data_IF_237295348810
#
_entry.id   IF_237295348810
#
_cell.length_a   1.000
_cell.length_b   1.000
_cell.length_c   1.000
_cell.angle_alpha   90.00
_cell.angle_beta   90.00
_cell.angle_gamma   90.00
#
_symmetry.space_group_name_H-M   'P 1'
#
loop_
_entity.id
_entity.type
_entity.pdbx_description
1 polymer ?
#
# COMPACT_ATOMS: atom_id res chain seq x y z
N UNK A 1 3.61 5.30 -93.18
CA UNK A 1 4.48 3.89 -92.63
C UNK A 1 4.44 5.09 -91.06
N UNK A 2 3.33 4.96 -90.43
CA UNK A 2 3.42 5.79 -88.86
C UNK A 2 3.22 4.89 -87.55
N UNK A 3 4.44 4.20 -86.65
CA UNK A 3 4.03 3.11 -86.17
C UNK A 3 3.54 2.83 -85.12
N UNK A 4 2.33 2.38 -84.88
CA UNK A 4 1.46 2.55 -83.43
C UNK A 4 2.56 1.90 -82.54
N UNK A 5 3.15 2.22 -81.74
CA UNK A 5 3.51 2.01 -80.07
C UNK A 5 2.70 0.94 -79.52
N UNK A 6 3.10 -0.39 -79.72
CA UNK A 6 3.15 -1.77 -78.85
C UNK A 6 2.55 -1.02 -77.72
N UNK A 7 1.42 -0.90 -76.67
CA UNK A 7 2.32 -0.41 -75.20
C UNK A 7 1.78 -2.20 -74.85
N UNK A 8 2.49 -2.98 -73.82
CA UNK A 8 2.79 -3.95 -73.84
C UNK A 8 1.71 -4.34 -72.65
N UNK A 9 0.65 -5.20 -73.50
CA UNK A 9 -0.33 -6.18 -71.89
C UNK A 9 0.44 -6.12 -70.78
N UNK A 10 1.65 -6.51 -70.59
CA UNK A 10 2.20 -6.75 -68.94
C UNK A 10 2.39 -5.50 -68.41
N UNK A 11 2.25 -4.22 -69.05
CA UNK A 11 2.02 -2.77 -67.42
C UNK A 11 0.50 -2.80 -67.49
N UNK A 12 -0.52 -2.75 -68.24
CA UNK A 12 -1.54 -2.94 -67.79
C UNK A 12 -2.24 -4.41 -66.96
N UNK A 13 -1.87 -5.20 -67.41
CA UNK A 13 -2.42 -5.98 -66.65
C UNK A 13 -1.53 -6.08 -64.72
N UNK A 14 -0.28 -5.36 -64.77
CA UNK A 14 0.12 -4.97 -63.67
C UNK A 14 -0.26 -4.01 -62.65
N UNK A 15 -0.81 -2.61 -63.65
CA UNK A 15 -1.66 -1.80 -63.07
C UNK A 15 -2.73 -2.12 -62.38
N UNK A 16 -3.90 -3.31 -63.61
CA UNK A 16 -5.01 -3.45 -62.87
C UNK A 16 -4.35 -4.92 -61.89
N UNK A 17 -3.32 -5.32 -61.84
CA UNK A 17 -3.18 -5.78 -60.45
C UNK A 17 -2.59 -5.08 -58.85
N UNK A 18 -1.92 -3.60 -59.54
CA UNK A 18 -2.07 -2.81 -58.32
C UNK A 18 -2.96 -2.32 -58.25
N UNK A 19 -3.63 -1.75 -59.03
CA UNK A 19 -5.21 -1.64 -58.22
C UNK A 19 -5.85 -2.39 -58.14
N UNK A 20 -6.03 -4.12 -58.00
CA UNK A 20 -6.84 -5.05 -57.29
C UNK A 20 -6.11 -5.60 -55.93
N UNK A 21 -5.00 -5.28 -55.62
CA UNK A 21 -4.32 -5.02 -54.86
C UNK A 21 -4.69 -4.11 -53.46
N UNK A 22 -4.67 -2.90 -54.44
CA UNK A 22 -5.61 -1.39 -53.55
C UNK A 22 -6.66 -1.96 -53.46
N UNK A 23 -7.32 -2.12 -53.92
CA UNK A 23 -8.74 -3.07 -53.92
C UNK A 23 -9.11 -3.61 -53.11
N UNK A 24 -8.02 -4.44 -52.46
CA UNK A 24 -7.97 -4.98 -51.01
C UNK A 24 -8.72 -3.69 -49.91
N UNK A 25 -8.77 -2.86 -49.99
CA UNK A 25 -8.73 -2.13 -48.90
C UNK A 25 -9.15 -2.57 -47.64
N UNK A 26 -8.51 -2.38 -46.88
CA UNK A 26 -8.86 -2.45 -45.45
C UNK A 26 -10.31 -2.70 -45.26
N UNK A 27 -11.06 -3.86 -45.31
CA UNK A 27 -11.98 -4.53 -44.93
C UNK A 27 -12.75 -4.01 -43.30
N UNK A 28 -13.03 -2.71 -43.02
CA UNK A 28 -13.23 -2.23 -41.97
C UNK A 28 -14.72 -2.91 -41.67
N UNK A 29 -14.62 -4.25 -40.68
CA UNK A 29 -15.44 -4.78 -40.16
C UNK A 29 -15.93 -4.27 -39.22
N UNK A 30 -17.82 -3.47 -39.20
CA UNK A 30 -18.38 -3.19 -38.06
C UNK A 30 -18.65 -3.93 -36.76
N UNK A 31 -18.10 -3.94 -35.85
CA UNK A 31 -18.29 -4.21 -34.52
C UNK A 31 -18.91 -3.88 -33.75
N UNK A 32 -19.47 -2.69 -33.74
CA UNK A 32 -20.97 -2.11 -32.94
C UNK A 32 -21.43 -0.44 -33.24
N UNK A 33 -22.52 -0.58 -32.63
CA UNK A 33 -22.99 0.50 -32.41
C UNK A 33 -23.17 1.31 -31.22
N UNK A 34 -23.09 2.65 -31.05
CA UNK A 34 -23.16 3.68 -30.15
C UNK A 34 -24.39 4.85 -30.28
N UNK A 35 -25.29 4.43 -29.32
CA UNK A 35 -26.84 5.56 -29.16
C UNK A 35 -26.38 6.31 -28.09
N UNK A 36 -26.19 7.54 -28.08
CA UNK A 36 -26.62 8.80 -27.43
C UNK A 36 -28.06 9.17 -27.45
N UNK A 37 -28.98 8.75 -26.46
CA UNK A 37 -30.50 9.13 -26.18
C UNK A 37 -30.44 10.67 -25.90
N UNK A 38 -29.36 11.31 -25.09
CA UNK A 38 -29.33 12.37 -24.44
C UNK A 38 -29.62 13.31 -25.65
N UNK A 39 -28.37 13.08 -26.72
CA UNK A 39 -28.13 14.31 -27.90
C UNK A 39 -29.17 13.51 -29.28
N UNK A 40 -29.87 12.60 -29.13
CA UNK A 40 -30.17 11.59 -30.32
C UNK A 40 -29.40 11.60 -31.53
N UNK A 41 -27.81 10.97 -31.15
CA UNK A 41 -27.09 10.81 -31.53
C UNK A 41 -26.17 9.18 -32.16
N UNK A 42 -25.81 8.73 -33.11
CA UNK A 42 -25.46 7.37 -33.15
C UNK A 42 -24.26 7.62 -33.90
N UNK A 43 -23.28 6.30 -33.65
CA UNK A 43 -21.76 6.33 -34.17
C UNK A 43 -21.56 5.10 -34.75
N UNK A 44 -20.90 4.42 -35.81
CA UNK A 44 -20.48 2.93 -35.73
C UNK A 44 -19.14 2.88 -35.73
N UNK A 45 -18.95 1.58 -34.59
CA UNK A 45 -17.23 1.47 -34.81
C UNK A 45 -16.88 0.29 -35.32
N UNK A 46 -16.02 0.20 -35.80
CA UNK A 46 -15.23 -0.59 -36.90
C UNK A 46 -14.03 -1.62 -35.77
N UNK A 47 -13.41 -2.50 -36.51
CA UNK A 47 -12.45 -3.27 -35.59
C UNK A 47 -11.31 -2.85 -35.56
N UNK A 48 -10.77 -1.62 -36.44
CA UNK A 48 -9.56 -1.19 -35.92
C UNK A 48 -9.77 0.34 -34.67
N UNK A 49 -11.13 0.10 -34.53
CA UNK A 49 -11.09 1.14 -33.10
C UNK A 49 -11.61 2.71 -33.90
N UNK A 50 -11.58 2.85 -35.17
CA UNK A 50 -12.57 4.04 -35.85
C UNK A 50 -13.87 3.91 -35.64
N UNK A 51 -14.43 5.26 -34.91
CA UNK A 51 -15.89 5.47 -34.97
C UNK A 51 -15.96 6.88 -35.62
N UNK A 52 -17.61 6.37 -36.30
CA UNK A 52 -17.68 7.77 -36.82
C UNK A 52 -19.33 8.15 -36.88
N UNK A 53 -19.77 9.14 -36.95
CA UNK A 53 -21.36 9.68 -36.75
C UNK A 53 -21.92 9.52 -38.03
N UNK A 54 -23.39 8.89 -37.34
CA UNK A 54 -24.24 8.21 -38.77
C UNK A 54 -24.62 10.05 -38.98
N UNK A 55 -25.06 10.18 -40.29
CA UNK A 55 -25.46 11.04 -40.85
C UNK A 55 -24.60 12.74 -41.11
N UNK A 56 -23.58 12.53 -39.82
CA UNK A 56 -22.03 13.32 -40.34
C UNK A 56 -21.00 12.75 -39.75
N UNK A 57 -20.35 11.96 -40.91
CA UNK A 57 -19.50 11.63 -41.65
C UNK A 57 -18.02 12.51 -40.98
N UNK A 58 -18.09 13.65 -40.81
CA UNK A 58 -16.78 15.02 -40.12
C UNK A 58 -16.88 14.71 -38.51
N UNK A 59 -17.38 14.30 -37.79
CA UNK A 59 -17.48 13.62 -36.52
C UNK A 59 -16.90 12.55 -36.38
N UNK A 60 -15.71 12.41 -36.20
CA UNK A 60 -15.00 10.70 -36.50
C UNK A 60 -14.11 11.23 -35.05
N UNK A 61 -13.17 10.00 -34.93
CA UNK A 61 -12.24 9.51 -34.23
C UNK A 61 -12.18 8.08 -33.90
N UNK A 62 -10.95 8.23 -33.16
CA UNK A 62 -10.55 6.59 -32.53
C UNK A 62 -10.97 6.42 -31.28
N UNK A 63 -11.34 5.09 -30.81
CA UNK A 63 -11.69 4.73 -29.78
C UNK A 63 -10.61 4.44 -29.20
N UNK A 64 -10.23 3.88 -27.67
CA UNK A 64 -9.12 3.04 -27.16
C UNK A 64 -9.31 2.98 -25.90
N UNK A 65 -8.41 1.90 -25.43
CA UNK A 65 -8.99 1.59 -23.93
C UNK A 65 -9.11 2.14 -22.97
N UNK A 66 -10.03 2.00 -22.05
CA UNK A 66 -9.86 3.01 -20.67
C UNK A 66 -8.99 3.05 -19.98
N UNK A 67 -7.76 3.95 -19.99
CA UNK A 67 -6.41 3.91 -19.12
C UNK A 67 -6.57 3.64 -18.05
N UNK A 68 -8.13 3.70 -16.77
CA UNK A 68 -7.93 3.57 -15.69
C UNK A 68 -8.66 2.03 -15.83
N UNK A 69 -8.95 1.43 -16.47
CA UNK A 69 -9.76 0.40 -16.39
C UNK A 69 -11.07 0.48 -15.84
N UNK A 70 -11.17 1.63 -15.63
CA UNK A 70 -12.95 1.54 -14.87
C UNK A 70 -14.34 1.27 -15.60
N UNK A 71 -13.74 1.72 -17.00
CA UNK A 71 -14.66 1.53 -18.51
C UNK A 71 -14.09 0.92 -19.38
N UNK A 72 -15.12 0.15 -20.50
CA UNK A 72 -14.89 -0.90 -20.77
C UNK A 72 -13.50 0.08 -22.41
N UNK A 73 -14.29 1.07 -22.95
CA UNK A 73 -13.67 1.90 -24.09
C UNK A 73 -13.82 3.21 -23.49
N UNK A 74 -12.71 4.50 -23.30
CA UNK A 74 -13.01 5.37 -23.70
C UNK A 74 -13.26 6.45 -25.21
N UNK A 75 -14.07 7.11 -25.52
CA UNK A 75 -14.23 7.56 -26.81
C UNK A 75 -14.20 8.95 -26.44
N UNK A 76 -13.54 9.30 -27.80
CA UNK A 76 -12.82 11.21 -28.35
C UNK A 76 -14.34 12.03 -27.39
N UNK A 77 -14.05 13.21 -26.92
CA UNK A 77 -14.92 13.94 -26.60
C UNK A 77 -14.34 15.34 -27.21
N UNK A 78 -15.25 16.07 -27.69
CA UNK A 78 -14.81 17.74 -28.04
C UNK A 78 -13.77 18.05 -27.31
N UNK A 79 -14.51 18.36 -26.08
CA UNK A 79 -13.79 19.07 -24.99
C UNK A 79 -13.61 18.65 -23.77
N UNK A 80 -12.38 17.59 -23.80
CA UNK A 80 -11.88 16.17 -22.88
C UNK A 80 -11.67 17.01 -21.72
N UNK A 81 -11.40 18.51 -21.54
CA UNK A 81 -11.30 19.27 -19.94
C UNK A 81 -12.47 19.47 -19.08
N UNK A 82 -13.58 19.44 -19.78
CA UNK A 82 -15.00 19.38 -19.40
C UNK A 82 -15.74 18.01 -18.89
N UNK A 83 -15.71 17.20 -20.41
CA UNK A 83 -16.45 15.72 -19.97
C UNK A 83 -15.52 14.91 -21.07
N UNK A 84 -16.00 13.74 -20.07
CA UNK A 84 -15.06 12.41 -21.24
C UNK A 84 -16.75 11.37 -21.29
N UNK A 85 -16.55 11.02 -22.94
CA UNK A 85 -17.29 9.85 -22.79
C UNK A 85 -16.37 8.21 -22.64
N UNK A 86 -17.22 7.24 -22.67
CA UNK A 86 -17.35 5.65 -22.40
C UNK A 86 -17.87 4.82 -22.22
N UNK A 87 -17.66 3.24 -23.03
CA UNK A 87 -18.58 2.65 -23.04
C UNK A 87 -18.03 1.79 -21.78
N UNK A 88 -18.87 1.80 -20.69
CA UNK A 88 -19.29 0.72 -19.72
C UNK A 88 -19.25 -0.47 -20.03
N UNK A 89 -18.61 -1.40 -18.84
CA UNK A 89 -18.16 -3.18 -19.08
C UNK A 89 -19.75 -3.50 -19.23
N UNK A 90 -21.02 -3.11 -19.14
CA UNK A 90 -22.15 -3.14 -18.72
C UNK A 90 -23.03 -2.86 -20.05
N UNK A 91 -22.39 -2.36 -21.08
CA UNK A 91 -22.46 -1.68 -22.34
C UNK A 91 -23.36 -0.60 -22.10
N UNK A 92 -23.87 0.59 -21.04
CA UNK A 92 -23.84 1.56 -20.90
C UNK A 92 -23.15 2.73 -21.44
N UNK A 93 -23.74 3.92 -22.16
CA UNK A 93 -22.51 4.83 -22.33
C UNK A 93 -22.63 5.90 -21.64
N UNK A 94 -21.52 6.57 -20.66
CA UNK A 94 -21.51 7.16 -19.76
C UNK A 94 -20.71 8.15 -20.47
N UNK A 95 -21.47 9.09 -20.11
CA UNK A 95 -20.95 10.31 -19.75
C UNK A 95 -20.23 10.97 -18.08
N UNK A 96 -18.87 11.26 -18.25
CA UNK A 96 -18.53 11.61 -17.03
C UNK A 96 -17.87 12.97 -16.89
N UNK A 97 -18.82 13.83 -16.25
CA UNK A 97 -18.71 15.22 -16.52
C UNK A 97 -17.92 15.79 -15.19
N UNK A 98 -16.92 16.81 -14.88
CA UNK A 98 -15.86 17.07 -14.26
C UNK A 98 -16.71 17.27 -12.87
N UNK A 99 -17.75 18.30 -12.92
CA UNK A 99 -18.68 18.65 -11.93
C UNK A 99 -19.82 17.51 -11.80
N UNK A 100 -20.49 16.77 -12.55
CA UNK A 100 -21.78 16.43 -12.30
C UNK A 100 -21.17 15.13 -11.87
N UNK A 101 -19.99 14.26 -12.18
CA UNK A 101 -19.91 12.43 -12.34
C UNK A 101 -20.39 11.96 -13.32
N UNK A 102 -20.46 10.97 -13.71
CA UNK A 102 -20.82 9.99 -13.91
C UNK A 102 -22.50 9.90 -14.35
N UNK A 103 -22.87 10.06 -15.88
CA UNK A 103 -24.38 9.82 -15.96
C UNK A 103 -24.52 8.58 -17.17
N UNK A 104 -25.71 8.08 -17.13
CA UNK A 104 -25.59 7.22 -18.39
C UNK A 104 -26.28 7.84 -19.69
N UNK A 105 -26.10 7.99 -20.53
CA UNK A 105 -26.26 8.99 -21.73
C UNK A 105 -27.09 8.24 -23.05
N UNK A 106 -26.12 6.78 -22.90
CA UNK A 106 -27.12 6.43 -23.80
C UNK A 106 -26.39 4.87 -24.18
N UNK A 107 -26.56 3.92 -24.80
CA UNK A 107 -26.17 2.07 -25.24
C UNK A 107 -25.23 1.96 -26.24
N UNK A 108 -24.69 0.98 -25.66
CA UNK A 108 -23.79 0.35 -26.97
C UNK A 108 -24.10 -1.29 -27.08
N UNK A 109 -24.01 -0.76 -28.85
CA UNK A 109 -25.09 -2.52 -28.98
C UNK A 109 -23.69 -2.68 -30.11
N UNK A 110 -22.92 -3.76 -29.17
CA UNK A 110 -21.35 -4.63 -29.56
C UNK A 110 -21.09 -5.88 -28.30
N UNK A 111 -20.16 -6.50 -28.58
CA UNK A 111 -19.31 -7.16 -27.87
C UNK A 111 -18.27 -6.84 -26.66
N UNK A 112 -18.61 -6.45 -25.52
CA UNK A 112 -18.04 -6.51 -24.43
C UNK A 112 -17.54 -7.25 -23.77
N UNK A 113 -16.75 -8.05 -23.23
CA UNK A 113 -16.27 -8.46 -22.04
C UNK A 113 -16.69 -8.67 -21.40
N UNK A 114 -16.51 -9.88 -20.10
CA UNK A 114 -16.69 -9.82 -19.12
C UNK A 114 -15.64 -8.64 -18.72
N UNK A 115 -15.95 -7.90 -17.22
CA UNK A 115 -14.87 -6.93 -16.39
C UNK A 115 -13.89 -7.68 -15.67
N UNK A 116 -12.77 -7.96 -16.06
CA UNK A 116 -11.77 -8.79 -15.39
C UNK A 116 -11.98 -8.48 -14.45
N UNK A 117 -11.58 -7.04 -13.60
CA UNK A 117 -11.68 -6.74 -12.13
C UNK A 117 -13.27 -6.80 -11.32
N UNK A 118 -14.26 -7.11 -11.81
CA UNK A 118 -15.51 -6.82 -11.05
C UNK A 118 -15.32 -8.28 -10.17
N UNK A 119 -14.86 -8.58 -9.70
CA UNK A 119 -14.39 -9.88 -8.63
C UNK A 119 -12.88 -9.62 -8.24
N UNK A 120 -12.05 -8.87 -8.56
CA UNK A 120 -10.42 -8.65 -7.95
C UNK A 120 -10.41 -9.07 -6.37
N UNK A 121 -11.50 -7.94 -5.63
CA UNK A 121 -11.47 -7.92 -4.58
C UNK A 121 -11.96 -9.15 -3.48
N UNK A 122 -11.41 -9.43 -2.71
CA UNK A 122 -12.49 -10.13 -2.01
C UNK A 122 -12.20 -9.61 -0.47
N UNK A 123 -13.08 -9.45 0.34
CA UNK A 123 -12.84 -9.25 1.91
C UNK A 123 -11.84 -9.93 2.53
N UNK A 124 -10.84 -9.57 3.32
CA UNK A 124 -9.92 -10.54 3.91
C UNK A 124 -11.10 -11.23 5.20
N UNK A 125 -10.26 -12.32 5.60
CA UNK A 125 -11.11 -13.17 6.48
C UNK A 125 -10.17 -12.49 8.15
N UNK A 126 -10.75 -12.46 8.80
CA UNK A 126 -9.90 -12.25 10.08
C UNK A 126 -10.10 -13.51 11.23
N UNK A 127 -9.33 -14.78 11.28
CA UNK A 127 -9.38 -14.99 12.61
C UNK A 127 -9.10 -14.65 14.14
N UNK A 128 -9.83 -14.36 14.62
CA UNK A 128 -9.57 -14.34 16.04
C UNK A 128 -7.85 -14.74 16.80
N UNK A 129 -7.62 -15.54 15.94
CA UNK A 129 -6.24 -16.34 16.74
C UNK A 129 -4.65 -15.86 16.11
N UNK A 130 -5.15 -14.97 15.44
CA UNK A 130 -3.81 -14.35 15.05
C UNK A 130 -3.86 -12.47 15.08
N UNK A 131 -2.75 -12.35 16.08
CA UNK A 131 -3.01 -10.40 16.17
C UNK A 131 -1.90 -10.31 16.87
N UNK A 132 -2.05 -8.47 17.21
CA UNK A 132 -1.18 -7.67 17.51
C UNK A 132 -1.81 -7.16 19.13
N UNK A 133 -1.26 -7.76 20.26
CA UNK A 133 -1.64 -7.17 21.37
C UNK A 133 -1.24 -5.49 21.34
N UNK A 134 -2.17 -4.84 21.59
CA UNK A 134 -1.60 -2.99 21.96
C UNK A 134 -1.51 -2.90 23.45
N UNK A 135 -2.11 -3.41 24.16
CA UNK A 135 -2.45 -3.52 25.69
C UNK A 135 -3.22 -4.90 26.41
N UNK A 136 -2.98 -5.18 27.34
CA UNK A 136 -2.99 -6.86 28.30
C UNK A 136 -4.85 -6.59 27.79
N UNK A 137 -5.12 -7.83 27.01
CA UNK A 137 -6.09 -7.84 26.84
C UNK A 137 -6.94 -7.05 25.68
N UNK A 138 -6.40 -6.45 25.24
CA UNK A 138 -6.94 -5.86 23.83
C UNK A 138 -5.46 -6.09 22.47
N UNK A 139 -6.62 -6.90 21.46
CA UNK A 139 -5.85 -7.70 20.52
C UNK A 139 -6.23 -7.23 19.24
N UNK A 140 -5.95 -6.70 18.24
CA UNK A 140 -5.73 -6.31 16.86
C UNK A 140 -5.54 -7.52 15.99
N UNK A 141 -6.75 -8.43 14.97
CA UNK A 141 -6.45 -8.88 14.15
C UNK A 141 -5.57 -9.10 13.23
N UNK A 142 -4.67 -9.81 13.02
CA UNK A 142 -4.07 -9.71 11.13
C UNK A 142 -4.82 -10.92 10.57
N UNK A 143 -5.25 -10.41 9.42
CA UNK A 143 -5.87 -11.10 8.10
C UNK A 143 -5.31 -12.82 7.98
N UNK A 144 -6.19 -13.88 7.78
CA UNK A 144 -5.69 -14.96 7.57
C UNK A 144 -4.78 -15.28 6.38
N UNK A 145 -3.84 -15.75 6.90
CA UNK A 145 -3.14 -16.36 5.41
C UNK A 145 -1.76 -15.27 5.22
N UNK A 146 -1.69 -14.37 6.13
CA UNK A 146 -0.45 -13.34 5.95
C UNK A 146 0.28 -13.36 6.78
N UNK A 147 0.25 -14.17 7.93
CA UNK A 147 1.14 -14.21 9.03
C UNK A 147 2.07 -15.91 8.93
N UNK A 148 3.35 -15.24 8.86
CA UNK A 148 4.40 -16.58 9.16
C UNK A 148 4.62 -16.74 10.71
N UNK A 149 3.88 -18.06 10.98
CA UNK A 149 4.14 -18.46 12.28
C UNK A 149 5.29 -18.81 12.52
N UNK A 150 6.20 -19.18 11.95
CA UNK A 150 7.47 -19.24 12.52
C UNK A 150 8.70 -18.33 12.35
N UNK A 151 8.09 -16.56 12.36
CA UNK A 151 8.47 -15.71 12.02
C UNK A 151 7.95 -14.64 13.27
N UNK A 152 7.43 -14.69 13.53
CA UNK A 152 5.88 -14.01 14.37
C UNK A 152 6.83 -12.43 15.18
N UNK A 153 8.28 -12.52 15.39
CA UNK A 153 8.68 -11.71 16.35
C UNK A 153 9.33 -10.22 15.32
N UNK A 154 9.09 -8.89 15.80
CA UNK A 154 9.19 -7.63 14.98
C UNK A 154 11.08 -7.14 15.86
N UNK A 155 10.98 -6.61 15.28
CA UNK A 155 12.22 -5.85 15.99
C UNK A 155 12.21 -4.22 17.40
N UNK A 156 13.11 -4.87 18.62
CA UNK A 156 12.84 -4.33 19.65
C UNK A 156 13.81 -2.53 19.32
N UNK A 157 12.50 -1.61 19.90
CA UNK A 157 12.44 -0.10 19.72
C UNK A 157 13.53 0.26 21.33
N UNK A 158 15.05 0.32 20.88
CA UNK A 158 15.96 0.54 21.81
C UNK A 158 16.66 2.08 21.53
N UNK A 159 16.92 3.04 22.63
CA UNK A 159 18.16 3.73 22.43
C UNK A 159 18.90 4.33 23.67
N UNK A 160 20.21 4.92 23.54
CA UNK A 160 20.84 5.17 25.16
C UNK A 160 20.18 6.53 26.25
N UNK A 161 20.72 6.57 26.88
CA UNK A 161 20.36 7.84 28.06
C UNK A 161 20.87 9.18 27.33
N UNK A 162 21.62 9.37 26.47
CA UNK A 162 22.07 10.39 25.54
C UNK A 162 21.20 11.31 24.93
N UNK A 163 20.70 10.40 23.98
CA UNK A 163 19.40 10.27 22.99
C UNK A 163 18.13 10.60 23.74
N UNK A 164 17.76 10.05 25.02
CA UNK A 164 16.81 10.01 25.57
C UNK A 164 16.72 11.61 26.72
N UNK A 165 17.78 12.04 26.83
CA UNK A 165 18.09 13.27 27.26
C UNK A 165 18.11 14.47 26.20
N UNK A 166 18.39 14.16 25.14
CA UNK A 166 18.48 14.92 24.16
C UNK A 166 17.11 15.24 24.06
N UNK A 167 16.17 14.34 23.68
CA UNK A 167 14.75 13.87 23.36
C UNK A 167 13.82 15.01 24.47
N UNK A 168 14.26 14.37 26.10
CA UNK A 168 13.71 15.30 26.90
C UNK A 168 13.77 16.78 27.10
N UNK A 169 15.36 17.26 26.84
CA UNK A 169 15.96 18.39 26.96
C UNK A 169 14.90 19.28 25.51
N UNK A 170 14.81 18.59 24.38
CA UNK A 170 13.55 19.12 23.26
C UNK A 170 12.24 19.38 23.93
N UNK A 171 11.91 18.60 24.32
CA UNK A 171 10.42 18.58 24.56
C UNK A 171 9.83 19.11 26.19
N UNK A 172 10.97 19.60 27.09
CA UNK A 172 10.84 20.21 28.04
C UNK A 172 10.67 21.70 27.87
N UNK A 173 9.63 22.46 28.83
CA UNK A 173 9.51 23.41 29.26
C UNK A 173 9.72 24.08 30.38
N UNK A 174 9.92 25.02 31.06
CA UNK A 174 10.22 25.27 32.76
C UNK A 174 8.68 25.69 32.91
N UNK A 175 7.74 26.24 31.83
CA UNK A 175 6.26 26.81 32.44
C UNK A 175 5.34 25.47 32.03
N UNK A 176 5.86 24.69 30.96
CA UNK A 176 4.56 23.83 31.00
C UNK A 176 4.98 22.14 31.18
N UNK A 177 5.92 22.10 31.96
CA UNK A 177 6.64 20.79 32.11
C UNK A 177 7.03 20.09 30.75
N UNK A 178 6.88 18.39 30.95
CA UNK A 178 7.70 17.98 29.68
C UNK A 178 6.08 17.63 28.72
N UNK A 179 6.27 18.08 27.59
CA UNK A 179 5.49 17.76 26.60
C UNK A 179 5.97 15.95 25.81
N UNK A 180 4.68 14.88 26.33
CA UNK A 180 4.75 13.64 26.46
C UNK A 180 4.86 13.61 25.11
N UNK A 181 4.01 14.35 24.12
CA UNK A 181 4.19 13.85 22.56
C UNK A 181 5.25 14.06 21.88
N UNK A 182 5.57 15.11 22.21
CA UNK A 182 7.00 15.47 21.37
C UNK A 182 8.26 14.94 21.99
N UNK A 183 8.11 14.00 23.33
CA UNK A 183 9.01 13.59 23.66
C UNK A 183 9.53 12.39 23.16
N UNK A 184 7.68 11.46 22.85
CA UNK A 184 7.61 10.53 22.87
C UNK A 184 8.63 9.83 21.23
N UNK A 185 7.26 11.49 20.04
CA UNK A 185 7.66 10.78 19.24
C UNK A 185 9.69 11.35 18.90
N UNK A 186 10.49 12.45 19.50
CA UNK A 186 11.54 12.04 19.50
C UNK A 186 12.49 11.08 19.36
N UNK A 187 11.79 10.12 20.31
CA UNK A 187 12.48 8.94 21.31
C UNK A 187 11.71 8.14 20.09
N UNK A 188 10.77 7.51 19.35
CA UNK A 188 10.74 7.05 18.58
C UNK A 188 11.48 7.39 17.16
N UNK A 189 11.74 8.33 16.98
CA UNK A 189 12.74 9.17 15.52
C UNK A 189 13.85 8.40 15.93
N UNK A 190 14.45 8.10 17.28
CA UNK A 190 15.87 7.37 17.06
C UNK A 190 15.73 6.02 17.62
N UNK A 191 14.77 5.66 17.86
CA UNK A 191 14.54 4.07 18.04
C UNK A 191 14.27 3.34 16.61
N UNK A 192 13.18 3.78 16.05
CA UNK A 192 12.88 3.13 14.50
C UNK A 192 13.41 3.87 13.18
N UNK A 193 13.12 2.20 12.40
CA UNK A 193 13.97 2.49 11.54
C UNK A 193 13.03 3.59 10.39
N UNK A 194 13.72 3.98 9.37
CA UNK A 194 12.78 4.65 8.39
C UNK A 194 11.37 4.05 8.26
N UNK A 195 11.37 2.83 7.36
CA UNK A 195 10.03 2.35 7.06
C UNK A 195 9.35 2.47 8.30
N UNK A 196 9.55 1.91 9.63
CA UNK A 196 8.67 2.16 10.78
C UNK A 196 7.58 3.46 10.78
N UNK A 197 9.07 4.81 10.47
CA UNK A 197 8.57 6.15 10.36
C UNK A 197 7.66 6.24 9.64
N UNK A 198 7.93 5.62 8.12
CA UNK A 198 7.25 5.86 7.44
C UNK A 198 6.01 5.88 7.26
N UNK A 199 5.79 4.26 7.75
CA UNK A 199 4.06 3.65 8.21
C UNK A 199 3.54 4.31 9.43
N UNK A 200 4.09 4.73 10.92
CA UNK A 200 3.97 5.85 11.60
C UNK A 200 3.12 7.33 10.91
N UNK A 201 3.79 7.68 10.57
CA UNK A 201 3.83 9.32 9.83
C UNK A 201 2.37 9.10 8.53
N UNK A 202 2.31 7.82 7.90
CA UNK A 202 1.01 7.83 7.07
C UNK A 202 0.06 7.61 7.71
N UNK A 203 -0.08 6.90 9.10
CA UNK A 203 -1.33 6.76 10.13
C UNK A 203 -1.78 7.83 10.44
N UNK A 204 -0.92 8.60 10.97
CA UNK A 204 -1.09 10.34 11.96
C UNK A 204 -1.55 11.13 11.13
N UNK A 205 -0.70 11.63 10.04
CA UNK A 205 -0.94 12.40 9.13
C UNK A 205 -1.84 12.49 8.10
N UNK A 206 -2.58 11.09 8.26
CA UNK A 206 -3.84 11.26 7.26
C UNK A 206 -5.40 11.03 8.06
N UNK A 207 -6.05 11.61 7.42
CA UNK A 207 -7.69 12.07 7.81
C UNK A 207 -8.42 10.71 7.61
N UNK A 208 -8.05 10.22 6.39
CA UNK A 208 -9.15 9.21 6.00
C UNK A 208 -8.79 8.17 6.04
N UNK A 209 -9.33 6.40 6.29
CA UNK A 209 -8.93 5.38 5.81
C UNK A 209 -8.09 5.38 3.92
N UNK A 210 -8.64 6.18 3.70
CA UNK A 210 -8.08 6.57 1.96
C UNK A 210 -7.10 6.93 1.76
N UNK A 211 -6.42 8.12 2.45
CA UNK A 211 -5.59 8.85 2.72
C UNK A 211 -4.43 7.59 3.69
N UNK A 212 -4.92 7.07 4.43
CA UNK A 212 -4.01 6.39 4.94
C UNK A 212 -3.18 5.09 4.14
N UNK A 213 -4.29 4.55 3.53
CA UNK A 213 -4.33 3.42 2.91
C UNK A 213 -3.15 3.72 0.96
N UNK A 214 -3.54 4.96 0.76
CA UNK A 214 -3.16 5.74 -0.64
C UNK A 214 -1.08 5.84 0.52
N UNK A 215 -1.16 6.38 1.19
CA UNK A 215 0.09 6.65 2.05
C UNK A 215 1.14 5.68 2.13
N UNK A 216 0.51 4.89 2.80
CA UNK A 216 1.10 3.21 3.16
C UNK A 216 1.40 2.97 1.83
N UNK A 217 0.12 2.33 0.77
CA UNK A 217 0.44 1.99 -0.43
C UNK A 217 2.12 2.29 -1.38
N UNK A 218 2.50 3.71 -0.97
CA UNK A 218 2.93 4.02 -1.62
C UNK A 218 4.67 4.42 -1.13
N UNK A 219 4.61 4.08 0.23
CA UNK A 219 5.56 4.62 1.21
C UNK A 219 6.16 2.42 1.41
N UNK A 220 5.17 1.31 1.46
CA UNK A 220 5.45 0.32 2.07
C UNK A 220 5.98 -0.17 0.20
N UNK A 221 5.32 0.01 -1.27
CA UNK A 221 5.58 -0.48 -2.74
C UNK A 221 6.81 0.02 -3.17
N UNK A 222 7.30 -0.39 -4.26
CA UNK A 222 7.99 0.22 -4.98
C UNK A 222 8.05 1.21 -5.93
N UNK A 223 9.09 1.80 -6.59
CA UNK A 223 9.34 2.89 -7.35
C UNK A 223 7.68 3.38 -8.31
N UNK A 224 6.92 2.09 -9.11
CA UNK A 224 5.41 1.80 -9.51
C UNK A 224 4.97 2.08 -8.65
N UNK A 225 4.21 1.50 -7.53
CA UNK A 225 3.53 1.72 -6.18
C UNK A 225 3.33 3.29 -5.71
N UNK A 226 4.40 3.96 -5.43
CA UNK A 226 4.62 4.98 -5.26
C UNK A 226 4.23 5.97 -6.69
N UNK A 227 4.37 6.05 -8.19
CA UNK A 227 4.02 6.79 -8.85
C UNK A 227 2.16 6.81 -8.88
N UNK A 228 2.14 5.40 -8.88
CA UNK A 228 -0.09 4.99 -8.29
C UNK A 228 -0.21 5.76 -7.32
N UNK A 229 0.32 5.40 -6.31
CA UNK A 229 -0.45 5.95 -5.30
C UNK A 229 -0.49 7.40 -5.47
N UNK A 230 0.16 8.18 -5.60
CA UNK A 230 0.84 9.73 -6.15
C UNK A 230 -0.71 10.06 -7.13
N UNK A 231 -0.82 9.52 -7.48
CA UNK A 231 -1.97 9.68 -9.09
C UNK A 231 -2.89 9.48 -8.56
N UNK A 232 -3.59 8.64 -7.86
CA UNK A 232 -4.66 8.21 -7.04
C UNK A 232 -4.92 9.19 -6.07
N UNK A 233 -4.08 10.12 -5.40
CA UNK A 233 -4.08 10.47 -4.17
C UNK A 233 -4.67 12.00 -5.33
N UNK A 234 -4.11 12.56 -6.14
CA UNK A 234 -3.82 13.79 -6.77
C UNK A 234 -5.54 13.70 -6.96
N UNK A 235 -6.01 12.89 -7.67
CA UNK A 235 -7.67 11.81 -7.47
C UNK A 235 -8.51 12.00 -6.96
N UNK A 236 -8.12 11.51 -5.23
CA UNK A 236 -8.68 11.85 -4.19
C UNK A 236 -8.88 13.02 -4.00
N UNK A 237 -7.58 13.93 -4.09
CA UNK A 237 -8.11 15.53 -3.61
C UNK A 237 -8.61 16.15 -4.59
N UNK A 238 -8.99 15.63 -6.26
CA UNK A 238 -9.74 16.48 -6.37
C UNK A 238 -11.61 16.14 -6.16
N UNK A 239 -12.08 14.79 -6.30
CA UNK A 239 -12.89 13.82 -6.14
C UNK A 239 -13.51 13.26 -5.21
N UNK A 240 -12.58 13.19 -4.07
CA UNK A 240 -13.02 12.77 -2.70
C UNK A 240 -13.08 11.36 -3.34
N UNK A 241 -14.43 10.66 -2.53
CA UNK A 241 -14.60 9.15 -2.49
C UNK A 241 -15.58 8.65 -3.67
N UNK A 242 -15.89 9.96 -4.63
CA UNK A 242 -16.77 9.80 -6.09
C UNK A 242 -15.72 9.06 -7.02
N UNK A 243 -15.73 7.75 -6.98
CA UNK A 243 -14.82 6.89 -8.00
C UNK A 243 -15.35 6.97 -9.57
N UNK A 244 -16.60 7.50 -9.78
CA UNK A 244 -16.81 7.34 -11.08
C UNK A 244 -16.48 8.81 -11.83
N UNK A 245 -15.01 9.54 -11.10
CA UNK A 245 -14.49 10.77 -11.89
C UNK A 245 -13.15 10.33 -11.94
N UNK A 246 -12.72 9.38 -11.44
CA UNK A 246 -11.34 9.03 -11.61
C UNK A 246 -10.83 8.60 -13.03
N UNK A 247 -11.98 8.09 -13.62
CA UNK A 247 -11.16 7.71 -15.37
C UNK A 247 -10.81 8.83 -15.51
N UNK A 248 -11.65 10.23 -15.60
CA UNK A 248 -10.84 11.82 -15.91
C UNK A 248 -9.85 11.70 -15.61
N UNK A 249 -9.89 11.70 -14.31
CA UNK A 249 -8.34 12.16 -13.13
C UNK A 249 -7.34 11.22 -14.24
N UNK A 250 -7.78 9.89 -14.27
CA UNK A 250 -6.53 8.25 -14.91
C UNK A 250 -6.06 8.18 -16.38
N UNK A 251 -7.00 9.61 -17.30
CA UNK A 251 -6.88 9.47 -18.44
C UNK A 251 -5.74 9.40 -19.20
N UNK A 252 -4.38 10.51 -18.56
CA UNK A 252 -2.92 10.10 -19.23
C UNK A 252 -2.32 8.88 -19.26
N UNK A 253 -2.52 7.84 -18.04
CA UNK A 253 -2.39 6.76 -17.51
C UNK A 253 -2.68 4.88 -18.23
N UNK A 254 -2.03 4.73 -19.49
CA UNK A 254 -2.49 4.62 -20.62
C UNK A 254 -1.93 3.43 -20.50
N UNK A 255 -3.07 2.28 -20.27
CA UNK A 255 -3.14 0.76 -20.27
C UNK A 255 -2.21 -0.05 -19.19
N UNK A 256 -1.98 0.55 -17.76
CA UNK A 256 -1.36 -0.13 -17.10
C UNK A 256 -2.53 -0.84 -16.19
N UNK A 257 -2.27 -2.19 -16.36
CA UNK A 257 -3.22 -3.27 -15.68
C UNK A 257 -2.70 -3.20 -14.00
N UNK A 258 -2.03 -2.53 -13.45
CA UNK A 258 -1.70 -2.32 -11.88
C UNK A 258 -2.60 -1.60 -11.62
N UNK A 259 -2.61 -0.04 -12.41
CA UNK A 259 -3.48 1.23 -11.92
C UNK A 259 -4.68 0.57 -11.90
N UNK A 260 -5.39 0.21 -12.95
CA UNK A 260 -6.57 -0.72 -13.16
C UNK A 260 -6.87 -2.09 -11.93
N UNK A 261 -6.33 -2.60 -11.35
CA UNK A 261 -6.59 -3.38 -10.53
C UNK A 261 -6.44 -2.82 -9.07
N UNK A 262 -5.52 -2.12 -8.77
CA UNK A 262 -5.60 -1.58 -7.52
C UNK A 262 -6.92 -0.46 -7.23
N UNK A 263 -7.15 0.38 -8.49
CA UNK A 263 -8.49 0.99 -8.47
C UNK A 263 -9.49 0.39 -7.98
N UNK A 264 -9.39 -1.09 -8.51
CA UNK A 264 -10.66 -2.17 -8.73
C UNK A 264 -10.86 -2.30 -6.87
N UNK A 265 -9.31 -2.84 -6.87
CA UNK A 265 -9.74 -2.76 -4.83
C UNK A 265 -9.85 -1.76 -4.18
N UNK A 266 -9.43 -0.65 -4.30
CA UNK A 266 -10.25 0.18 -3.27
C UNK A 266 -11.46 0.82 -3.98
N UNK A 267 -11.90 0.88 -5.24
CA UNK A 267 -13.10 0.91 -5.02
C UNK A 267 -14.07 -0.05 -4.43
N UNK A 268 -14.20 -1.27 -4.56
CA UNK A 268 -14.59 -2.62 -4.05
C UNK A 268 -15.05 -2.53 -2.57
N UNK A 269 -13.92 -2.03 -2.35
CA UNK A 269 -13.85 -2.02 -0.58
C UNK A 269 -14.25 -0.51 0.18
N UNK A 270 -14.18 0.73 -1.35
CA UNK A 270 -15.60 2.00 -0.82
C UNK A 270 -16.71 1.49 -0.56
N UNK A 271 -17.27 0.71 -1.35
CA UNK A 271 -18.65 -0.14 -1.55
C UNK A 271 -18.69 -0.64 -0.37
N UNK A 272 -18.04 -1.51 -0.26
CA UNK A 272 -17.95 -2.49 1.32
C UNK A 272 -18.37 -0.87 3.00
N UNK A 273 -17.92 -0.18 2.69
CA UNK A 273 -17.82 0.80 3.43
C UNK A 273 -16.15 1.04 4.45
N UNK A 274 -15.13 0.13 3.85
CA UNK A 274 -13.72 0.39 4.53
C UNK A 274 -12.67 0.22 3.75
N UNK A 275 -12.01 1.53 2.90
CA UNK A 275 -11.16 1.03 2.51
C UNK A 275 -10.17 0.98 3.18
N UNK A 276 -9.07 0.18 3.62
CA UNK A 276 -7.55 -0.08 4.22
C UNK A 276 -6.30 -0.76 3.44
N UNK A 277 -5.36 -0.32 3.94
CA UNK A 277 -4.22 -0.88 3.18
C UNK A 277 -4.27 -2.28 2.97
N UNK A 278 -4.44 -2.98 4.05
CA UNK A 278 -4.56 -4.70 4.11
C UNK A 278 -5.26 -5.30 2.99
N UNK A 279 -6.68 -4.93 2.81
CA UNK A 279 -7.70 -4.92 2.05
C UNK A 279 -6.77 -4.88 0.60
N UNK A 280 -6.67 -4.11 0.45
CA UNK A 280 -5.55 -3.38 -1.27
C UNK A 280 -4.23 -3.86 -1.41
N UNK A 281 -3.51 -4.39 -0.43
CA UNK A 281 -2.63 -4.80 -0.78
C UNK A 281 -2.77 -6.68 -0.60
N UNK A 282 -3.69 -7.26 0.08
CA UNK A 282 -4.34 -8.44 -0.47
C UNK A 282 -4.59 -8.42 -2.10
N UNK A 283 -5.47 -7.38 -2.28
CA UNK A 283 -6.63 -7.48 -3.85
C UNK A 283 -5.11 -7.21 -4.77
N UNK A 284 -3.91 -6.18 -4.61
CA UNK A 284 -2.78 -6.01 -5.32
C UNK A 284 -2.23 -7.41 -5.40
N UNK A 285 -1.71 -7.90 -3.99
CA UNK A 285 -0.43 -8.78 -3.90
C UNK A 285 0.34 -8.66 -3.05
N UNK A 286 0.32 -8.80 -2.12
CA UNK A 286 1.05 -8.49 -0.49
C UNK A 286 2.48 -9.08 -0.86
N UNK A 287 2.91 -9.62 -1.99
CA UNK A 287 4.65 -9.68 -2.11
C UNK A 287 5.21 -8.43 -2.89
N UNK A 288 4.76 -7.61 -3.40
CA UNK A 288 4.94 -6.38 -3.88
C UNK A 288 5.12 -5.60 -2.60
N UNK A 289 4.64 -5.64 -1.37
CA UNK A 289 5.27 -4.81 -0.59
C UNK A 289 6.36 -5.42 0.60
N UNK A 290 6.66 -6.97 0.49
CA UNK A 290 7.39 -7.22 1.63
C UNK A 290 6.85 -6.99 3.13
N UNK A 291 6.04 -7.30 3.35
CA UNK A 291 5.09 -7.74 4.39
C UNK A 291 5.72 -8.57 5.39
N UNK A 292 7.01 -8.63 6.18
CA UNK A 292 6.90 -9.37 7.16
C UNK A 292 6.80 -9.08 8.66
N UNK A 293 6.48 -9.88 9.26
CA UNK A 293 5.88 -9.80 10.83
C UNK A 293 6.30 -8.35 11.39
N UNK A 294 7.44 -7.73 11.19
CA UNK A 294 8.08 -6.51 11.32
C UNK A 294 7.25 -5.30 11.44
N UNK A 295 7.01 -5.40 10.01
CA UNK A 295 5.99 -4.33 9.03
C UNK A 295 4.78 -4.60 9.22
N UNK A 296 4.22 -6.24 9.75
CA UNK A 296 2.81 -6.12 10.18
C UNK A 296 2.46 -5.69 11.61
N UNK A 297 3.22 -5.87 12.57
CA UNK A 297 3.17 -5.43 13.61
C UNK A 297 3.63 -4.28 13.95
N UNK A 298 4.02 -3.14 13.30
CA UNK A 298 4.38 -2.04 13.17
C UNK A 298 3.07 -1.13 12.57
N UNK A 299 2.73 -1.23 11.83
CA UNK A 299 0.90 -1.52 10.47
C UNK A 299 -0.08 -1.25 11.37
N UNK A 300 0.23 -2.62 12.01
CA UNK A 300 -1.12 -2.80 13.21
C UNK A 300 -0.85 -1.89 14.72
N UNK A 301 0.22 -1.91 14.85
CA UNK A 301 0.02 -0.60 16.15
C UNK A 301 0.16 0.81 15.86
N UNK A 302 0.53 1.28 14.58
CA UNK A 302 0.09 2.14 13.95
C UNK A 302 -0.94 2.61 13.68
N UNK A 303 -2.00 2.02 13.40
CA UNK A 303 -3.19 1.39 12.98
C UNK A 303 -4.30 2.22 14.37
N UNK A 304 -4.17 0.99 15.22
CA UNK A 304 -4.90 0.63 16.25
C UNK A 304 -4.48 1.99 17.28
N UNK A 305 -3.32 2.66 17.12
CA UNK A 305 -3.19 3.72 18.08
C UNK A 305 -3.28 5.03 17.46
N UNK A 306 -4.18 5.06 16.56
CA UNK A 306 -4.49 5.98 15.07
C UNK A 306 -3.23 7.15 15.08
N UNK A 307 -1.95 6.59 14.78
CA UNK A 307 -0.78 6.91 15.28
C UNK A 307 -0.40 8.14 16.31
N UNK A 308 -0.97 7.92 17.62
CA UNK A 308 -0.55 8.43 18.45
C UNK A 308 0.66 7.89 19.48
N UNK A 309 1.72 8.82 19.22
CA UNK A 309 3.12 8.29 19.92
C UNK A 309 3.56 7.14 20.72
N UNK A 310 2.50 7.67 21.73
CA UNK A 310 2.90 6.73 23.07
C UNK A 310 2.68 5.57 23.12
N UNK A 311 1.11 5.40 22.50
CA UNK A 311 0.44 4.09 22.47
C UNK A 311 0.98 3.48 21.41
N UNK A 312 1.58 3.71 20.48
CA UNK A 312 1.95 3.67 19.52
C UNK A 312 3.72 2.73 20.00
N UNK A 313 4.64 3.28 20.53
CA UNK A 313 5.50 3.01 20.88
C UNK A 313 5.12 1.68 22.14
N UNK A 314 4.24 1.63 22.71
CA UNK A 314 3.95 0.81 23.60
C UNK A 314 3.69 -0.35 23.42
N UNK A 315 2.53 -0.12 22.07
CA UNK A 315 2.41 -1.55 21.36
C UNK A 315 3.56 -2.41 20.39
N UNK A 316 4.53 -1.48 19.70
CA UNK A 316 5.52 -1.65 18.38
C UNK A 316 6.49 -1.78 19.25
N UNK A 317 7.15 -1.12 20.52
CA UNK A 317 8.48 -1.54 20.90
C UNK A 317 8.10 -2.53 22.27
N UNK A 318 7.12 -2.70 22.48
CA UNK A 318 6.35 -3.59 23.91
C UNK A 318 6.46 -2.98 24.77
N UNK A 319 6.42 -4.09 25.56
CA UNK A 319 5.80 -3.79 27.51
C UNK A 319 6.96 -3.02 28.12
N UNK A 320 8.34 -3.20 27.46
CA UNK A 320 9.65 -3.01 28.59
C UNK A 320 9.47 -1.43 28.00
N UNK A 321 9.82 -1.63 26.60
CA UNK A 321 9.73 -0.03 26.22
C UNK A 321 8.84 1.17 26.65
N UNK A 322 7.51 0.45 27.10
CA UNK A 322 6.51 1.42 27.86
C UNK A 322 6.98 1.67 29.57
N UNK A 323 7.42 0.62 29.71
CA UNK A 323 7.55 1.14 31.29
C UNK A 323 8.95 2.19 31.02
N UNK A 324 9.91 1.73 30.32
CA UNK A 324 11.05 2.81 30.01
C UNK A 324 10.67 4.32 30.05
N UNK A 325 9.52 4.45 29.06
CA UNK A 325 8.97 5.78 28.78
C UNK A 325 7.95 6.41 30.03
N UNK A 326 7.56 5.34 30.78
CA UNK A 326 6.95 5.68 32.15
C UNK A 326 7.90 6.16 33.48
N UNK A 327 8.45 5.62 33.27
CA UNK A 327 9.93 5.75 34.23
C UNK A 327 10.50 7.29 33.70
N UNK A 328 10.51 7.96 31.98
CA UNK A 328 11.20 9.49 31.68
C UNK A 328 9.87 10.30 32.24
N UNK A 329 8.69 9.82 32.50
CA UNK A 329 7.53 10.43 32.55
C UNK A 329 7.76 10.92 34.39
N UNK A 330 8.01 9.93 34.91
CA UNK A 330 7.56 10.49 36.53
C UNK A 330 9.05 10.26 37.03
N UNK A 331 10.08 10.17 36.90
CA UNK A 331 11.57 10.08 37.66
C UNK A 331 12.42 10.88 36.65
N UNK A 332 12.14 11.00 35.44
CA UNK A 332 13.42 11.48 34.30
C UNK A 332 14.51 11.04 33.54
N UNK A 333 14.88 10.95 33.21
CA UNK A 333 16.45 10.31 32.57
C UNK A 333 17.49 10.12 33.22
N UNK A 334 18.00 9.05 32.81
CA UNK A 334 19.54 8.56 33.70
C UNK A 334 18.76 8.53 35.29
N UNK A 335 20.40 8.49 35.76
CA UNK A 335 20.19 8.02 37.47
C UNK A 335 20.03 6.37 37.62
N UNK A 336 19.90 6.40 38.92
CA UNK A 336 19.41 4.91 39.49
C UNK A 336 17.82 4.59 39.09
N UNK A 337 16.85 5.66 39.63
CA UNK A 337 15.75 5.71 39.07
C UNK A 337 14.88 5.76 37.80
N UNK A 338 15.21 6.88 37.07
CA UNK A 338 14.86 7.19 35.32
C UNK A 338 15.17 6.20 35.11
N UNK A 339 14.48 6.48 33.50
CA UNK A 339 14.68 5.89 32.28
C UNK A 339 16.00 5.66 31.20
N UNK A 340 16.27 4.41 30.63
CA UNK A 340 17.40 4.46 30.69
C UNK A 340 18.44 4.90 30.64
N UNK A 341 18.81 4.79 31.96
CA UNK A 341 20.16 4.74 32.99
C UNK A 341 20.71 3.48 33.41
N UNK A 342 21.13 3.27 34.52
CA UNK A 342 21.77 2.28 35.31
C UNK A 342 20.86 1.17 35.10
N UNK A 343 19.99 0.88 35.54
CA UNK A 343 18.80 0.26 36.23
C UNK A 343 17.45 0.28 34.81
N UNK A 344 17.92 0.33 32.92
CA UNK A 344 17.03 0.28 32.26
C UNK A 344 16.39 -1.30 32.34
N UNK A 345 15.17 -0.96 32.14
CA UNK A 345 14.29 -2.58 31.94
C UNK A 345 14.40 -3.12 31.02
N UNK A 346 14.57 -2.99 29.76
CA UNK A 346 14.67 -3.35 28.54
C UNK A 346 16.12 -4.12 28.86
N UNK A 347 17.36 -3.34 29.15
CA UNK A 347 18.66 -4.53 29.42
C UNK A 347 18.00 -5.58 30.31
N UNK A 348 17.64 -4.87 31.51
CA UNK A 348 17.40 -6.21 32.75
C UNK A 348 17.07 -7.62 31.81
N UNK A 349 15.25 -7.04 31.06
CA UNK A 349 15.04 -8.16 30.33
C UNK A 349 15.87 -8.53 29.31
N UNK A 350 16.63 -8.45 28.92
CA UNK A 350 17.57 -8.69 27.38
C UNK A 350 18.69 -9.61 28.47
N UNK A 351 19.23 -9.36 29.50
CA UNK A 351 20.44 -10.11 30.51
C UNK A 351 19.48 -11.06 31.36
N UNK A 352 18.46 -11.07 31.20
CA UNK A 352 17.60 -12.12 31.79
C UNK A 352 17.18 -13.55 30.59
N UNK A 353 17.40 -12.87 29.44
CA UNK A 353 17.23 -13.98 28.83
C UNK A 353 18.54 -14.74 28.46
N UNK A 354 19.50 -13.74 28.26
CA UNK A 354 20.90 -14.39 28.09
C UNK A 354 21.37 -15.24 29.64
N UNK A 355 20.93 -14.86 30.80
CA UNK A 355 21.13 -15.55 31.65
C UNK A 355 20.36 -17.42 31.42
N UNK A 356 19.22 -17.03 31.16
CA UNK A 356 18.23 -18.38 30.90
C UNK A 356 18.98 -19.08 29.96
N UNK A 357 19.93 -19.02 28.68
CA UNK A 357 20.56 -19.00 27.19
C UNK A 357 21.49 -20.25 28.09
N UNK A 358 22.27 -19.03 28.96
CA UNK A 358 23.57 -19.90 30.14
C UNK A 358 23.40 -21.58 30.38
N UNK A 359 21.96 -21.36 31.07
CA UNK A 359 21.35 -22.23 31.62
C UNK A 359 21.37 -23.74 30.99
N UNK A 360 20.28 -23.34 29.79
CA UNK A 360 19.86 -24.00 28.99
C UNK A 360 21.05 -24.52 27.82
N UNK A 361 21.59 -24.01 27.13
CA UNK A 361 22.34 -24.30 26.21
C UNK A 361 24.23 -23.88 26.63
N UNK A 362 24.73 -23.60 28.08
CA UNK A 362 25.90 -23.30 28.41
C UNK A 362 26.05 -22.02 28.05
N UNK A 363 27.25 -21.51 28.96
CA UNK A 363 27.91 -20.91 28.36
C UNK A 363 28.71 -20.30 27.17
N UNK A 364 29.38 -21.25 26.44
CA UNK A 364 30.23 -21.73 25.51
C UNK A 364 29.65 -21.84 23.96
N UNK A 365 27.76 -22.28 24.35
CA UNK A 365 27.60 -22.21 23.22
C UNK A 365 27.54 -20.95 22.07
N UNK A 366 27.32 -20.97 20.72
CA UNK A 366 27.27 -19.90 20.11
C UNK A 366 26.06 -18.62 19.91
N UNK A 367 24.60 -19.87 19.87
CA UNK A 367 23.49 -18.68 20.17
C UNK A 367 24.11 -17.80 21.49
N UNK A 368 24.78 -18.46 22.81
CA UNK A 368 24.73 -17.79 24.03
C UNK A 368 25.69 -16.83 24.38
N UNK A 369 26.61 -17.18 23.53
CA UNK A 369 27.81 -15.88 23.68
C UNK A 369 27.40 -14.67 22.20
N UNK A 370 26.54 -14.77 21.14
CA UNK A 370 26.11 -14.04 20.29
C UNK A 370 25.19 -12.82 20.90
N UNK A 371 23.90 -13.83 21.96
CA UNK A 371 23.04 -12.81 22.72
C UNK A 371 23.95 -12.00 23.76
N UNK A 372 24.69 -12.61 24.47
CA UNK A 372 25.57 -12.21 25.64
C UNK A 372 26.14 -10.58 24.89
N UNK A 373 27.13 -11.18 23.93
CA UNK A 373 27.79 -9.90 23.44
C UNK A 373 26.76 -8.73 22.72
N UNK A 374 25.93 -9.36 21.82
CA UNK A 374 24.58 -8.18 21.36
C UNK A 374 24.36 -7.15 23.10
N UNK A 375 24.12 -8.18 23.44
CA UNK A 375 23.24 -7.27 24.83
C UNK A 375 24.87 -6.26 25.32
N UNK A 376 25.85 -6.65 25.61
CA UNK A 376 26.67 -5.74 26.16
C UNK A 376 26.85 -4.50 24.92
N UNK A 377 26.76 -4.87 23.82
CA UNK A 377 27.21 -4.12 22.48
C UNK A 377 26.16 -2.90 22.83
N UNK A 378 24.51 -3.26 23.00
CA UNK A 378 23.44 -2.48 23.10
C UNK A 378 23.36 -1.51 24.26
N UNK A 379 24.53 -1.65 25.32
CA UNK A 379 24.78 -1.16 26.50
C UNK A 379 25.28 -0.15 26.28
N UNK A 380 26.18 -0.18 25.28
CA UNK A 380 27.42 0.67 24.92
C UNK A 380 27.04 2.06 23.26
N UNK A 381 25.98 1.12 22.69
CA UNK A 381 25.83 1.87 21.38
C UNK A 381 24.49 1.71 20.67
N UNK A 382 23.48 2.71 20.42
CA UNK A 382 21.84 2.54 20.43
C UNK A 382 21.81 3.43 18.58
N UNK A 383 21.55 2.48 17.62
CA UNK A 383 19.88 3.12 16.58
C UNK A 383 19.32 2.02 16.40
N UNK A 384 18.51 1.97 15.73
CA UNK A 384 17.90 0.79 15.03
C UNK A 384 18.76 0.21 13.91
N UNK A 385 19.93 1.23 13.33
CA UNK A 385 20.42 -0.06 12.27
C UNK A 385 21.57 -0.51 13.03
N UNK A 386 21.66 -0.49 14.45
CA UNK A 386 23.07 -1.61 15.00
C UNK A 386 22.44 -3.10 14.58
N UNK A 387 23.43 -3.47 14.50
CA UNK A 387 23.95 -5.49 13.92
C UNK A 387 22.75 -5.86 14.88
N UNK A 388 22.69 -5.60 16.20
CA UNK A 388 21.76 -6.08 17.54
C UNK A 388 20.91 -6.06 17.67
N UNK A 389 20.14 -5.57 17.16
CA UNK A 389 18.60 -5.26 17.00
C UNK A 389 18.06 -6.68 16.11
N UNK A 390 18.75 -6.56 14.99
CA UNK A 390 18.22 -7.43 13.67
C UNK A 390 19.20 -8.97 14.37
N UNK A 391 20.00 -8.88 15.23
CA UNK A 391 20.46 -10.25 15.84
C UNK A 391 19.43 -10.60 16.85
N UNK A 392 19.37 -9.28 18.11
CA UNK A 392 17.83 -9.92 19.00
C UNK A 392 16.79 -10.60 18.53
N UNK A 393 16.29 -10.23 17.07
CA UNK A 393 15.17 -11.05 16.40
C UNK A 393 15.47 -12.27 16.15
N UNK A 394 16.29 -12.26 14.95
CA UNK A 394 16.84 -13.40 14.66
C UNK A 394 16.89 -14.60 15.81
N UNK A 395 17.27 -14.13 16.57
CA UNK A 395 17.67 -15.35 17.67
C UNK A 395 16.60 -15.48 18.28
N UNK A 396 15.50 -14.78 18.29
CA UNK A 396 14.05 -14.77 19.17
C UNK A 396 12.94 -15.71 18.41
N UNK A 397 12.94 -15.91 17.27
CA UNK A 397 12.68 -16.76 16.26
C UNK A 397 13.19 -17.80 15.93
N UNK A 398 14.66 -18.08 16.15
CA UNK A 398 14.96 -19.21 16.38
C UNK A 398 14.45 -19.81 17.85
N UNK A 399 14.88 -19.56 18.86
CA UNK A 399 14.46 -19.48 20.36
C UNK A 399 12.94 -19.75 21.14
N UNK A 400 12.01 -19.16 20.36
CA UNK A 400 10.60 -19.49 20.53
C UNK A 400 9.98 -21.09 20.22
N UNK A 401 11.12 -21.84 19.44
CA UNK A 401 11.25 -23.35 18.98
C UNK A 401 11.53 -24.14 20.31
N UNK A 402 11.78 -23.13 20.71
CA UNK A 402 12.21 -24.25 23.10
C UNK A 402 11.06 -24.03 23.98
N UNK A 403 10.64 -24.59 23.87
CA UNK A 403 9.54 -24.78 24.98
C UNK A 403 9.92 -24.84 26.35
N UNK A 404 10.49 -23.05 27.29
CA UNK A 404 10.74 -22.98 28.18
C UNK A 404 10.68 -21.82 29.07
N UNK A 405 11.21 -21.60 29.88
CA UNK A 405 11.44 -20.06 30.80
C UNK A 405 11.99 -18.71 29.67
N UNK A 406 12.93 -19.60 28.93
CA UNK A 406 13.08 -18.36 27.80
C UNK A 406 12.21 -18.00 26.79
N UNK A 407 11.23 -19.02 26.29
CA UNK A 407 9.82 -17.96 25.60
C UNK A 407 9.65 -16.79 26.45
N UNK A 408 9.29 -17.39 27.62
CA UNK A 408 8.58 -16.44 28.60
C UNK A 408 9.36 -14.90 28.92
N UNK A 409 10.45 -15.18 29.12
CA UNK A 409 11.19 -14.19 29.16
C UNK A 409 11.54 -13.24 27.56
N UNK A 410 10.99 -13.90 26.53
CA UNK A 410 11.80 -13.31 25.29
C UNK A 410 10.24 -12.46 24.53
N UNK A 411 9.02 -13.21 25.00
CA UNK A 411 8.20 -12.95 24.72
C UNK A 411 7.22 -11.46 25.72
N UNK A 412 8.49 -11.19 27.12
CA UNK A 412 8.30 -9.50 27.50
C UNK A 412 8.60 -8.85 26.97
N UNK A 413 10.19 -9.36 25.96
CA UNK A 413 11.38 -8.10 26.23
C UNK A 413 10.90 -7.82 24.36
N UNK A 414 10.52 -9.00 23.61
CA UNK A 414 10.20 -8.62 22.20
C UNK A 414 8.82 -8.26 21.35
N UNK A 415 8.41 -7.22 20.86
CA UNK A 415 7.19 -7.30 20.04
C UNK A 415 6.92 -8.54 19.10
N UNK A 416 5.47 -8.97 19.45
CA UNK A 416 5.33 -10.73 18.58
C UNK A 416 3.87 -10.16 18.43
N UNK A 417 3.64 -11.06 16.90
CA UNK A 417 2.37 -11.58 16.60
C UNK A 417 1.56 -12.67 17.51
N UNK A 418 0.72 -12.67 18.35
CA UNK A 418 0.37 -13.12 19.50
C UNK A 418 -0.59 -14.52 19.00
N UNK A 419 -0.27 -15.34 18.85
CA UNK A 419 -1.72 -16.46 18.96
C UNK A 419 -2.75 -16.62 20.09
N UNK A 420 -4.03 -16.36 19.93
CA UNK A 420 -5.12 -16.89 20.41
C UNK A 420 -5.12 -18.30 20.48
N UNK A 421 -4.60 -18.98 21.58
CA UNK A 421 -5.05 -20.72 21.76
C UNK A 421 -6.52 -20.44 22.34
#
# INVERSE_FOLDING_TARGET
MKSCKNYSVSKILVFIFLMNISYKGISQTMVGRIYDYVRQQSFVLFDNGFIIQNENPMNSGYVQRDPSGFMYLRIPAVNPIDNAYFVAWDKNIVEINRYRGANIVGRYEGFVPVNPYNTVYHTPSYNQNFGVEISPGNFTPIPDGVVDENKSFGDIMITNEVKAQECYQNAFSPSTGLDREKFTMCMIQNMAGKRELDILNCVRDSKTPEEQTLCLFGKLGGSKEREIAQKISECYANYGSDWSKYPLCMSSYVNDPTVSKVLACMEQQSKSGNVSFMGTAMCYGLQEFNMNAETQIILQCAAASGGEPYTFAGCAGGQLLARELDKCFTNGVGGDSGCFGKNNDIVKGLKAIGDALNVKFGPNNDITKLWNNTVSDITNGPGYNHDAVKTIRNISNEVDRAADNVSKAVRKAVPKIRIKW
#
